data_IF_131178122046
#
_entry.id   IF_131178122046
#
_cell.length_a   1.000
_cell.length_b   1.000
_cell.length_c   1.000
_cell.angle_alpha   90.00
_cell.angle_beta   90.00
_cell.angle_gamma   90.00
#
_symmetry.space_group_name_H-M   'P 1'
#
loop_
_entity.id
_entity.type
_entity.pdbx_description
1 polymer ?
#
# COMPACT_ATOMS: atom_id res chain seq x y z
N UNK A 1 43.15 34.67 -29.51
CA UNK A 1 42.42 32.87 -29.95
C UNK A 1 42.35 32.55 -28.59
N UNK A 2 41.33 32.40 -27.62
CA UNK A 2 40.86 31.63 -26.52
C UNK A 2 40.52 30.03 -27.24
N UNK A 3 40.66 29.20 -26.69
CA UNK A 3 40.33 27.87 -26.59
C UNK A 3 38.25 27.22 -26.71
N UNK A 4 38.06 26.50 -27.45
CA UNK A 4 36.64 26.22 -27.20
C UNK A 4 36.43 25.68 -25.71
N UNK A 5 35.26 26.36 -25.01
CA UNK A 5 34.49 25.46 -23.76
C UNK A 5 34.10 24.45 -24.61
N UNK A 6 34.12 22.91 -23.75
CA UNK A 6 34.14 21.82 -23.62
C UNK A 6 32.38 21.95 -23.14
N UNK A 7 31.35 21.63 -24.02
CA UNK A 7 29.62 21.29 -23.43
C UNK A 7 30.01 20.26 -21.92
N UNK A 8 29.55 20.68 -21.02
CA UNK A 8 29.76 20.06 -19.73
C UNK A 8 28.38 19.16 -20.30
N UNK A 9 28.44 18.24 -20.02
CA UNK A 9 27.83 17.04 -20.28
C UNK A 9 27.02 16.67 -18.35
N UNK A 10 25.77 17.17 -18.53
CA UNK A 10 25.13 16.76 -17.05
C UNK A 10 24.98 15.43 -16.73
N UNK A 11 25.77 15.05 -15.86
CA UNK A 11 26.21 13.72 -15.47
C UNK A 11 24.86 13.53 -14.43
N UNK A 12 24.68 12.19 -15.18
CA UNK A 12 23.49 11.26 -13.59
C UNK A 12 22.75 12.18 -12.90
N UNK A 13 21.08 12.92 -14.04
CA UNK A 13 19.77 12.34 -12.93
C UNK A 13 19.59 10.99 -12.76
N UNK A 14 20.01 10.69 -11.35
CA UNK A 14 19.34 9.70 -10.57
C UNK A 14 17.53 9.89 -11.47
N UNK A 15 17.53 8.96 -12.38
CA UNK A 15 15.96 8.55 -12.85
C UNK A 15 15.16 8.27 -11.86
N UNK A 16 14.11 8.64 -10.90
CA UNK A 16 13.68 8.66 -10.52
C UNK A 16 12.34 7.57 -10.80
N UNK A 17 12.29 6.74 -9.83
CA UNK A 17 11.45 5.67 -10.22
C UNK A 17 10.08 5.78 -10.77
N UNK A 18 9.93 5.35 -12.08
CA UNK A 18 8.65 5.31 -12.57
C UNK A 18 7.34 5.12 -11.49
N UNK A 19 6.22 5.58 -11.39
CA UNK A 19 5.18 5.53 -10.52
C UNK A 19 4.46 3.94 -10.80
N UNK A 20 2.86 3.80 -9.97
CA UNK A 20 2.76 2.90 -9.93
C UNK A 20 2.28 1.96 -11.10
N UNK A 21 2.54 2.75 -12.10
CA UNK A 21 1.93 2.36 -13.23
C UNK A 21 3.29 1.18 -13.92
N UNK A 22 3.83 1.83 -13.37
CA UNK A 22 4.91 0.70 -14.60
C UNK A 22 5.40 -0.57 -13.28
N UNK A 23 5.52 -0.71 -12.16
CA UNK A 23 5.43 -1.67 -11.17
C UNK A 23 4.23 -2.84 -11.32
N UNK A 24 3.23 -2.33 -11.98
CA UNK A 24 2.19 -3.17 -12.09
C UNK A 24 2.07 -2.87 -13.62
N UNK A 25 2.19 -2.45 -14.37
CA UNK A 25 2.61 -3.03 -15.55
C UNK A 25 3.96 -3.50 -16.40
N UNK A 26 4.71 -3.57 -15.14
CA UNK A 26 6.00 -4.53 -15.75
C UNK A 26 5.53 -5.65 -15.49
N UNK A 27 4.72 -5.83 -13.96
CA UNK A 27 4.45 -7.61 -13.69
C UNK A 27 3.14 -7.76 -14.72
N UNK A 28 1.96 -7.16 -15.36
CA UNK A 28 1.42 -7.64 -15.65
C UNK A 28 1.83 -7.77 -17.07
N UNK A 29 2.94 -7.31 -17.90
CA UNK A 29 3.69 -7.77 -18.89
C UNK A 29 4.74 -8.95 -18.96
N UNK A 30 4.60 -9.38 -17.21
CA UNK A 30 5.44 -10.88 -17.42
C UNK A 30 3.63 -12.07 -17.37
N UNK A 31 3.05 -11.30 -18.22
CA UNK A 31 2.00 -12.82 -17.89
C UNK A 31 1.14 -12.95 -16.26
N UNK A 32 1.08 -14.47 -16.37
CA UNK A 32 0.19 -14.97 -15.25
C UNK A 32 0.92 -14.73 -14.09
N UNK A 33 2.33 -15.23 -14.16
CA UNK A 33 3.12 -15.08 -12.64
C UNK A 33 3.30 -13.75 -12.34
N UNK A 34 3.67 -12.53 -13.19
CA UNK A 34 3.56 -11.71 -12.55
C UNK A 34 2.11 -11.04 -12.22
N UNK A 35 0.78 -11.22 -12.97
CA UNK A 35 -0.72 -11.05 -12.03
C UNK A 35 -0.42 -11.52 -11.39
N UNK A 36 0.07 -12.36 -11.05
CA UNK A 36 -0.43 -13.49 -9.56
C UNK A 36 0.81 -12.54 -8.68
N UNK A 37 1.54 -12.12 -8.87
CA UNK A 37 2.24 -10.96 -7.88
C UNK A 37 1.65 -9.06 -7.50
N UNK A 38 0.90 -8.82 -8.66
CA UNK A 38 -0.11 -7.59 -8.83
C UNK A 38 -1.59 -7.88 -7.51
N UNK A 39 -1.73 -9.47 -7.76
CA UNK A 39 -2.93 -9.72 -7.17
C UNK A 39 -2.69 -10.24 -6.00
N UNK A 40 -1.26 -10.56 -5.25
CA UNK A 40 -1.16 -10.26 -4.06
C UNK A 40 -1.08 -9.21 -3.43
N UNK A 41 -0.17 -8.35 -3.98
CA UNK A 41 0.10 -6.94 -3.59
C UNK A 41 -1.22 -6.12 -3.70
N UNK A 42 -1.99 -6.05 -4.18
CA UNK A 42 -3.45 -5.66 -4.01
C UNK A 42 -4.09 -6.01 -2.90
N UNK A 43 -4.30 -7.28 -2.90
CA UNK A 43 -4.95 -7.94 -1.53
C UNK A 43 -4.45 -7.64 -0.56
N UNK A 44 -3.08 -7.48 -0.02
CA UNK A 44 -2.37 -7.29 1.01
C UNK A 44 -2.43 -5.33 1.56
N UNK A 45 -2.46 -4.62 0.84
CA UNK A 45 -2.65 -3.13 0.87
C UNK A 45 -3.76 -3.30 1.28
N UNK A 46 -4.96 -3.60 0.24
CA UNK A 46 -6.36 -2.89 -0.09
C UNK A 46 -7.27 -4.10 0.70
N UNK A 47 -7.12 -4.74 1.14
CA UNK A 47 -8.16 -5.19 1.54
C UNK A 47 -9.01 -5.16 3.15
N UNK A 48 -7.86 -4.85 4.03
CA UNK A 48 -8.31 -3.70 5.57
C UNK A 48 -8.88 -2.37 4.71
N UNK A 49 -8.26 -1.35 4.08
CA UNK A 49 -8.99 -0.59 3.96
C UNK A 49 -10.78 -0.77 3.33
N UNK A 50 -10.82 -1.67 2.34
CA UNK A 50 -12.12 -1.68 1.32
C UNK A 50 -12.75 -2.30 3.10
N UNK A 51 -12.23 -3.42 3.80
CA UNK A 51 -13.34 -3.75 5.29
C UNK A 51 -13.77 -2.25 5.78
N UNK A 52 -12.56 -1.16 6.27
CA UNK A 52 -13.50 0.01 6.95
C UNK A 52 -14.19 0.44 5.88
N UNK A 53 -14.07 1.01 4.29
CA UNK A 53 -14.88 1.62 3.58
C UNK A 53 -16.67 0.70 3.51
N UNK A 54 -16.63 -0.73 3.35
CA UNK A 54 -17.55 -1.17 3.40
C UNK A 54 -18.44 -1.28 4.97
N UNK A 55 -17.54 -1.05 6.08
CA UNK A 55 -18.33 -1.05 7.58
C UNK A 55 -18.95 0.40 7.35
N UNK A 56 -18.14 1.29 6.86
CA UNK A 56 -18.26 2.67 6.68
C UNK A 56 -19.91 3.07 6.09
N UNK A 57 -20.11 2.30 5.22
CA UNK A 57 -21.14 2.26 4.30
C UNK A 57 -22.44 2.10 4.78
N UNK A 58 -23.85 2.52 4.38
CA UNK A 58 -25.36 1.70 4.89
C UNK A 58 -25.39 0.30 4.24
N UNK A 59 -24.34 -0.08 3.34
CA UNK A 59 -24.59 -1.77 2.59
C UNK A 59 -24.25 -2.90 3.52
N UNK A 60 -23.35 -2.26 4.87
CA UNK A 60 -23.31 -3.54 5.67
C UNK A 60 -23.94 -4.78 6.39
N UNK A 61 -25.21 -4.70 6.00
CA UNK A 61 -26.04 -6.07 5.59
C UNK A 61 -26.08 -7.03 4.49
N UNK A 62 -24.94 -6.27 3.63
CA UNK A 62 -25.19 -7.63 2.64
C UNK A 62 -24.36 -9.18 2.92
N UNK A 63 -23.14 -8.58 3.64
CA UNK A 63 -22.57 -9.81 4.58
C UNK A 63 -21.61 -9.84 5.36
N UNK A 64 -20.92 -10.44 5.12
CA UNK A 64 -19.47 -10.50 6.37
C UNK A 64 -18.55 -9.60 5.37
N UNK A 65 -17.68 -8.73 5.99
CA UNK A 65 -16.85 -8.19 5.52
C UNK A 65 -15.75 -8.83 4.65
N UNK A 66 -15.56 -10.29 5.34
CA UNK A 66 -14.21 -10.30 4.89
C UNK A 66 -14.69 -11.47 3.83
N UNK A 67 -15.89 -11.91 3.52
CA UNK A 67 -16.36 -12.84 2.74
C UNK A 67 -16.87 -11.95 1.48
N UNK A 68 -16.84 -10.58 1.74
CA UNK A 68 -17.82 -9.39 0.55
C UNK A 68 -16.59 -9.19 0.20
N UNK A 69 -15.13 -8.70 0.68
CA UNK A 69 -13.88 -8.25 0.26
C UNK A 69 -13.60 -9.28 -0.56
N UNK A 70 -12.62 -10.49 -0.23
CA UNK A 70 -12.43 -11.51 -0.71
C UNK A 70 -13.20 -12.08 -1.95
N UNK A 71 -14.53 -11.90 -1.93
CA UNK A 71 -15.68 -11.95 -3.06
C UNK A 71 -15.47 -10.99 -4.18
N UNK A 72 -15.11 -9.78 -3.82
CA UNK A 72 -15.20 -8.70 -4.74
C UNK A 72 -13.33 -8.94 -5.39
N UNK A 73 -12.59 -9.45 -4.53
CA UNK A 73 -11.14 -9.81 -5.27
C UNK A 73 -11.14 -10.69 -5.89
N UNK A 74 -12.14 -11.99 -5.61
CA UNK A 74 -11.83 -13.07 -6.18
C UNK A 74 -12.23 -13.00 -7.87
N UNK A 75 -13.79 -12.09 -7.86
CA UNK A 75 -14.65 -11.71 -8.94
C UNK A 75 -13.73 -10.76 -9.53
N UNK A 76 -13.01 -9.69 -9.39
CA UNK A 76 -12.56 -8.89 -10.65
C UNK A 76 -11.26 -8.89 -10.63
N UNK A 77 -10.21 -9.61 -9.84
CA UNK A 77 -9.09 -9.74 -10.24
C UNK A 77 -8.88 -10.98 -10.92
N UNK A 78 -9.91 -12.32 -11.06
CA UNK A 78 -9.87 -12.94 -12.18
C UNK A 78 -10.04 -12.49 -13.31
N UNK A 79 -10.73 -11.31 -13.75
CA UNK A 79 -10.84 -10.97 -14.90
C UNK A 79 -9.65 -10.23 -15.90
N UNK A 80 -9.52 -10.55 -16.84
CA UNK A 80 -8.15 -10.71 -17.45
C UNK A 80 -8.12 -9.20 -17.99
N UNK A 81 -9.02 -8.22 -18.56
CA UNK A 81 -9.31 -7.02 -18.49
C UNK A 81 -9.64 -6.07 -17.19
N UNK A 82 -9.47 -6.12 -16.40
CA UNK A 82 -9.62 -5.51 -15.20
C UNK A 82 -8.52 -4.91 -14.99
N UNK A 83 -7.08 -4.34 -14.77
CA UNK A 83 -6.12 -3.84 -14.69
C UNK A 83 -5.77 -3.00 -15.75
N UNK A 84 -6.40 -3.66 -17.16
CA UNK A 84 -6.28 -2.83 -18.80
C UNK A 84 -7.42 -1.90 -18.57
N UNK A 85 -8.62 -2.23 -17.62
CA UNK A 85 -9.36 -1.12 -17.86
C UNK A 85 -9.14 0.21 -16.47
N UNK A 86 -8.48 -0.50 -15.84
CA UNK A 86 -7.64 0.57 -14.75
C UNK A 86 -6.51 1.46 -15.32
N UNK A 87 -5.63 0.66 -16.25
CA UNK A 87 -4.61 1.51 -16.98
C UNK A 87 -5.36 2.71 -18.13
N UNK A 88 -6.40 2.16 -19.10
CA UNK A 88 -7.09 2.81 -19.61
C UNK A 88 -7.84 4.17 -19.06
N UNK A 89 -8.12 4.19 -17.24
CA UNK A 89 -8.93 5.16 -17.11
C UNK A 89 -8.38 6.24 -16.76
N UNK A 90 -6.70 6.33 -16.49
CA UNK A 90 -6.23 7.15 -16.05
C UNK A 90 -6.16 7.24 -14.38
N UNK A 91 -7.00 6.82 -13.94
CA UNK A 91 -7.47 6.95 -12.46
C UNK A 91 -6.02 6.31 -11.53
N UNK A 92 -6.04 7.25 -10.20
CA UNK A 92 -5.39 6.41 -9.18
C UNK A 92 -5.76 4.83 -8.97
N UNK A 93 -4.71 4.14 -8.72
CA UNK A 93 -5.24 2.61 -8.28
C UNK A 93 -6.52 2.49 -7.09
N UNK A 94 -6.30 3.18 -5.93
CA UNK A 94 -6.90 3.39 -4.78
C UNK A 94 -9.04 3.81 -5.91
N UNK A 95 -8.78 5.15 -6.01
CA UNK A 95 -9.73 5.75 -6.61
C UNK A 95 -10.94 4.72 -7.76
N UNK A 96 -9.91 4.06 -8.40
CA UNK A 96 -10.28 2.64 -9.68
C UNK A 96 -10.97 1.51 -8.51
N UNK A 97 -10.15 1.14 -7.16
CA UNK A 97 -10.63 -0.22 -6.79
C UNK A 97 -12.13 -0.10 -5.50
N UNK A 98 -11.87 1.54 -5.25
CA UNK A 98 -13.45 1.69 -4.41
C UNK A 98 -14.46 2.12 -5.67
N UNK A 99 -14.33 2.51 -6.88
CA UNK A 99 -15.43 2.39 -7.59
C UNK A 99 -15.66 1.12 -7.79
N UNK A 100 -14.64 0.29 -8.53
CA UNK A 100 -15.23 -1.32 -9.16
C UNK A 100 -15.63 -1.55 -7.48
N UNK A 101 -15.92 -1.50 -6.70
CA UNK A 101 -15.76 -2.25 -5.01
C UNK A 101 -17.54 -2.01 -4.91
N UNK A 102 -17.97 -0.21 -5.29
CA UNK A 102 -18.96 -0.10 -5.21
C UNK A 102 -20.05 -0.36 -6.26
N UNK A 103 -19.44 -0.41 -7.29
CA UNK A 103 -20.26 -1.35 -8.80
C UNK A 103 -20.25 -2.62 -8.07
N UNK A 104 -19.56 -3.73 -7.53
CA UNK A 104 -19.48 -5.00 -6.98
C UNK A 104 -20.72 -4.90 -5.86
N UNK A 105 -21.06 -4.23 -4.87
CA UNK A 105 -21.49 -3.85 -3.91
C UNK A 105 -23.62 -3.69 -4.48
N UNK A 106 -23.59 -2.86 -5.93
CA UNK A 106 -24.61 -3.17 -6.67
C UNK A 106 -25.11 -4.32 -7.01
N UNK A 107 -24.32 -5.13 -7.64
CA UNK A 107 -24.41 -6.30 -8.26
C UNK A 107 -24.78 -7.51 -6.56
N UNK A 108 -24.60 -6.98 -5.91
CA UNK A 108 -24.78 -7.99 -4.99
C UNK A 108 -25.96 -8.00 -3.94
N UNK A 109 -26.04 -6.45 -4.12
CA UNK A 109 -27.85 -6.15 -3.61
C UNK A 109 -28.90 -5.88 -4.80
N UNK A 110 -29.07 -5.99 -6.01
CA UNK A 110 -29.91 -6.38 -7.10
C UNK A 110 -29.93 -7.66 -6.86
N UNK A 111 -28.38 -8.97 -6.82
CA UNK A 111 -28.68 -10.22 -6.83
C UNK A 111 -29.58 -10.48 -5.44
N UNK A 112 -29.67 -9.78 -4.14
CA UNK A 112 -30.42 -10.70 -2.80
C UNK A 112 -31.80 -9.62 -3.40
N UNK A 113 -32.48 -8.36 -3.90
CA UNK A 113 -33.73 -8.00 -4.05
C UNK A 113 -34.18 -8.97 -4.82
N UNK A 114 -33.63 -9.57 -6.20
CA UNK A 114 -33.83 -10.39 -7.25
C UNK A 114 -34.70 -12.34 -6.23
N UNK A 115 -33.86 -12.48 -4.99
CA UNK A 115 -33.97 -13.93 -4.26
C UNK A 115 -35.10 -13.12 -3.46
N UNK A 116 -35.27 -11.47 -2.65
CA UNK A 116 -36.22 -12.17 -2.03
C UNK A 116 -37.42 -11.21 -2.35
N UNK A 117 -37.62 -10.63 -4.11
CA UNK A 117 -38.57 -9.79 -4.30
C UNK A 117 -38.76 -8.58 -3.46
N UNK A 118 -37.59 -7.71 -3.36
CA UNK A 118 -37.87 -6.63 -2.55
C UNK A 118 -37.50 -5.35 -3.92
N UNK A 119 -38.37 -4.41 -3.64
CA UNK A 119 -38.02 -2.97 -4.36
C UNK A 119 -36.60 -2.73 -4.10
N UNK A 120 -35.84 -1.94 -5.27
CA UNK A 120 -34.64 -1.47 -5.25
C UNK A 120 -34.38 -0.36 -4.54
N UNK A 121 -33.24 -0.14 -3.66
CA UNK A 121 -33.28 0.47 -3.43
C UNK A 121 -31.97 2.17 -3.95
N UNK A 122 -32.68 3.17 -3.32
CA UNK A 122 -32.08 4.32 -4.48
C UNK A 122 -30.49 4.46 -4.32
N UNK A 123 -29.46 4.48 -5.13
CA UNK A 123 -28.59 4.59 -4.81
C UNK A 123 -27.75 6.02 -4.06
N UNK A 124 -27.20 5.80 -3.07
CA UNK A 124 -27.28 7.16 -2.06
C UNK A 124 -25.56 7.23 -2.11
N UNK A 125 -24.81 8.53 -2.29
CA UNK A 125 -23.74 8.79 -2.22
C UNK A 125 -22.69 8.68 -0.86
N UNK A 126 -22.08 7.99 -1.33
CA UNK A 126 -20.65 8.04 0.65
C UNK A 126 -20.49 8.64 0.61
N UNK A 127 -20.50 8.89 2.08
CA UNK A 127 -20.06 10.33 2.91
C UNK A 127 -18.63 10.03 2.58
N UNK A 128 -18.26 11.45 2.66
CA UNK A 128 -16.60 11.45 2.03
C UNK A 128 -15.70 11.65 3.35
N UNK A 129 -16.43 11.30 4.77
CA UNK A 129 -15.74 11.01 5.87
C UNK A 129 -15.65 9.00 5.64
N UNK A 130 -15.84 8.51 4.99
CA UNK A 130 -16.06 7.15 4.77
C UNK A 130 -14.66 6.40 3.72
N UNK A 131 -14.59 8.05 2.54
CA UNK A 131 -13.08 8.10 1.86
C UNK A 131 -11.97 8.41 3.08
N UNK A 132 -12.28 9.51 3.90
CA UNK A 132 -10.90 9.86 4.69
C UNK A 132 -11.12 8.44 5.44
N UNK A 133 -11.49 7.44 5.84
CA UNK A 133 -11.41 6.26 6.73
C UNK A 133 -10.74 5.64 6.09
N UNK A 134 -10.98 5.34 4.67
CA UNK A 134 -10.02 4.49 3.81
C UNK A 134 -9.32 4.95 3.38
N UNK A 135 -8.56 6.17 3.41
CA UNK A 135 -7.36 6.89 2.82
C UNK A 135 -6.60 6.96 4.13
N UNK A 136 -7.18 6.67 5.45
CA UNK A 136 -5.80 6.37 6.65
C UNK A 136 -6.09 5.26 6.99
N UNK A 137 -7.02 4.53 6.74
CA UNK A 137 -7.11 2.85 6.60
C UNK A 137 -5.60 2.34 5.57
N UNK A 138 -5.80 2.77 4.32
CA UNK A 138 -4.64 2.42 3.40
C UNK A 138 -3.28 2.84 3.71
N UNK A 139 -3.10 4.08 4.53
CA UNK A 139 -1.64 4.18 4.93
C UNK A 139 -1.12 3.16 6.06
N UNK A 140 -2.12 3.07 6.88
CA UNK A 140 -1.74 2.03 7.96
C UNK A 140 -1.61 0.75 7.34
N UNK A 141 -2.23 0.31 6.41
CA UNK A 141 -1.83 -0.69 5.73
C UNK A 141 -0.90 -0.86 5.13
N UNK A 142 -0.09 0.14 4.13
CA UNK A 142 0.86 0.31 3.93
C UNK A 142 2.26 0.85 4.60
N UNK A 143 2.13 1.28 6.05
CA UNK A 143 3.15 1.42 7.00
C UNK A 143 2.97 -0.50 7.60
N UNK A 144 2.23 -1.06 7.61
CA UNK A 144 2.15 -2.61 8.34
C UNK A 144 2.75 -3.15 7.37
N UNK A 145 2.90 -3.44 6.19
CA UNK A 145 3.21 -4.15 4.96
C UNK A 145 4.61 -3.93 4.79
N UNK A 146 5.22 -2.55 5.24
CA UNK A 146 6.55 -2.18 4.87
C UNK A 146 6.82 -2.54 6.07
N UNK A 147 7.13 -2.45 7.99
CA UNK A 147 7.02 -3.03 8.90
C UNK A 147 7.67 -4.68 8.32
N UNK A 148 6.65 -5.24 7.94
CA UNK A 148 6.68 -7.02 7.75
C UNK A 148 7.85 -7.43 6.61
N UNK A 149 7.86 -6.59 5.49
CA UNK A 149 8.97 -6.54 4.81
C UNK A 149 10.55 -6.17 5.26
N UNK A 150 10.80 -5.29 6.09
CA UNK A 150 11.93 -4.54 7.17
C UNK A 150 12.20 -5.55 7.72
N UNK A 151 11.13 -6.45 8.25
CA UNK A 151 11.15 -7.55 9.82
C UNK A 151 12.04 -8.33 8.39
N UNK A 152 11.43 -9.15 7.49
CA UNK A 152 11.57 -10.21 6.73
C UNK A 152 13.06 -9.85 6.07
N UNK A 153 13.40 -8.45 5.33
CA UNK A 153 14.52 -8.54 4.80
C UNK A 153 15.74 -8.35 6.24
N UNK A 154 15.63 -8.08 7.72
CA UNK A 154 16.64 -7.84 8.42
C UNK A 154 16.78 -9.75 8.49
N UNK A 155 15.44 -10.73 8.92
CA UNK A 155 15.86 -11.85 9.19
C UNK A 155 16.68 -12.43 8.45
N UNK A 156 16.59 -12.29 7.46
CA UNK A 156 17.27 -13.16 5.87
C UNK A 156 18.31 -12.90 5.77
N UNK A 157 18.56 -11.04 6.37
CA UNK A 157 20.25 -10.71 6.63
C UNK A 157 20.91 -11.14 7.32
N UNK A 158 20.58 -12.44 8.60
CA UNK A 158 20.78 -11.94 9.67
C UNK A 158 21.11 -10.76 11.13
N UNK A 159 20.21 -10.32 10.45
CA UNK A 159 20.13 -8.77 11.29
C UNK A 159 19.59 -9.00 12.11
N UNK A 160 18.67 -10.15 12.40
CA UNK A 160 17.47 -10.02 13.93
C UNK A 160 17.60 -8.97 14.75
N UNK A 161 18.94 -9.26 15.44
CA UNK A 161 18.86 -8.22 16.96
C UNK A 161 18.73 -7.07 16.43
N UNK A 162 19.63 -5.88 14.99
CA UNK A 162 19.22 -4.80 14.51
C UNK A 162 17.67 -4.17 14.54
N UNK A 163 16.52 -5.78 13.87
CA UNK A 163 15.30 -5.19 13.73
C UNK A 163 14.93 -5.65 15.60
N UNK A 164 14.88 -6.05 16.12
CA UNK A 164 14.65 -6.07 17.83
C UNK A 164 14.94 -4.35 18.34
N UNK A 165 16.47 -4.47 17.99
CA UNK A 165 16.38 -3.00 18.31
C UNK A 165 15.65 -1.28 17.82
N UNK A 166 15.63 -2.17 17.01
CA UNK A 166 14.80 -0.81 15.72
C UNK A 166 13.38 -1.00 16.76
N UNK A 167 12.52 -2.21 16.94
CA UNK A 167 11.80 -2.36 17.41
C UNK A 167 11.16 -1.78 18.64
N UNK A 168 12.45 -2.77 19.56
CA UNK A 168 12.42 -1.61 20.78
C UNK A 168 12.22 -0.11 20.93
N UNK A 169 13.06 0.70 20.12
CA UNK A 169 12.98 2.14 20.08
C UNK A 169 12.31 2.72 19.46
N UNK A 170 12.11 2.26 18.38
CA UNK A 170 11.24 3.36 17.11
C UNK A 170 9.63 2.76 17.57
N UNK A 171 9.21 1.51 17.75
CA UNK A 171 8.09 1.34 17.72
C UNK A 171 7.27 1.24 19.39
N UNK A 172 8.10 0.49 20.08
CA UNK A 172 7.68 0.77 21.81
C UNK A 172 8.14 2.00 22.58
N UNK A 173 8.85 2.75 21.97
CA UNK A 173 9.82 4.11 22.83
C UNK A 173 10.15 4.01 23.81
N UNK A 174 11.00 2.67 23.82
CA UNK A 174 12.31 2.64 24.85
C UNK A 174 13.46 3.30 24.66
N UNK A 175 13.76 4.22 25.58
CA UNK A 175 15.35 4.52 25.36
C UNK A 175 16.45 3.24 25.45
N UNK A 176 17.42 3.48 24.74
CA UNK A 176 18.51 2.41 24.95
C UNK A 176 18.58 1.47 25.73
N UNK A 177 19.15 2.50 27.10
CA UNK A 177 19.31 2.13 28.46
C UNK A 177 18.64 1.25 29.14
N UNK A 178 17.62 1.12 28.86
CA UNK A 178 16.12 0.37 29.17
C UNK A 178 16.71 -1.23 28.76
N UNK A 179 17.05 -1.43 27.74
CA UNK A 179 16.76 -2.82 26.68
C UNK A 179 17.96 -3.47 26.61
N UNK A 180 19.39 -2.52 26.04
CA UNK A 180 20.16 -3.21 25.56
C UNK A 180 21.16 -3.95 26.28
N UNK A 181 21.07 -3.79 27.31
CA UNK A 181 21.28 -4.87 28.04
C UNK A 181 20.99 -6.18 28.15
N UNK A 182 19.42 -6.26 28.27
CA UNK A 182 18.70 -7.63 28.18
C UNK A 182 19.43 -8.21 27.27
N UNK A 183 19.41 -7.55 25.82
CA UNK A 183 19.91 -8.20 24.62
C UNK A 183 21.51 -8.24 24.30
N UNK A 184 22.21 -8.11 25.86
CA UNK A 184 23.53 -8.23 25.18
C UNK A 184 24.41 -7.14 24.68
N UNK A 185 23.93 -5.92 24.18
CA UNK A 185 24.25 -5.17 23.23
C UNK A 185 24.90 -3.93 24.20
N UNK A 186 25.93 -3.65 23.89
CA UNK A 186 26.68 -2.15 23.89
C UNK A 186 25.86 -0.90 23.19
N UNK A 187 25.62 -0.03 24.37
CA UNK A 187 24.65 1.44 24.15
C UNK A 187 25.16 1.88 22.52
N UNK A 188 26.57 1.97 22.06
CA UNK A 188 26.99 2.49 20.99
C UNK A 188 26.61 1.78 19.99
N UNK A 189 26.82 0.81 20.15
CA UNK A 189 26.32 -0.25 18.83
C UNK A 189 25.00 -0.40 18.78
N UNK A 190 23.93 -0.25 19.57
CA UNK A 190 22.14 -0.06 19.62
C UNK A 190 21.66 0.79 18.22
N UNK A 191 22.60 1.69 19.15
CA UNK A 191 21.96 3.22 18.17
C UNK A 191 22.70 2.78 16.35
N UNK A 192 23.35 2.32 16.11
CA UNK A 192 23.88 1.70 14.46
C UNK A 192 23.05 0.54 13.78
N UNK A 193 22.74 -0.15 15.13
CA UNK A 193 21.97 -1.32 14.86
C UNK A 193 20.19 -0.99 14.04
N UNK A 194 20.13 -0.04 15.22
CA UNK A 194 18.81 0.88 15.23
C UNK A 194 18.48 1.79 13.37
N UNK A 195 19.42 2.07 13.21
CA UNK A 195 19.78 2.97 12.16
C UNK A 195 19.59 2.30 10.80
N UNK A 196 20.68 0.87 10.99
CA UNK A 196 20.68 -0.09 9.67
C UNK A 196 18.79 -0.59 9.78
N UNK A 197 18.02 -0.94 10.37
CA UNK A 197 17.20 -1.51 10.22
C UNK A 197 16.12 -0.08 10.04
N UNK A 198 16.16 0.71 10.44
CA UNK A 198 15.70 1.80 9.78
C UNK A 198 15.89 1.85 8.58
N UNK A 199 16.80 1.99 7.97
CA UNK A 199 16.76 2.23 6.55
C UNK A 199 16.33 0.61 5.29
N UNK A 200 15.95 -0.30 6.04
CA UNK A 200 15.48 -1.38 5.87
C UNK A 200 13.87 -1.05 5.46
N UNK A 201 13.60 -0.49 6.80
CA UNK A 201 11.85 0.06 6.90
C UNK A 201 11.64 0.92 5.74
N UNK A 202 12.59 2.59 5.64
CA UNK A 202 12.51 3.18 5.01
C UNK A 202 12.34 2.65 3.35
N UNK A 203 13.50 2.19 3.02
CA UNK A 203 13.53 1.69 1.67
C UNK A 203 12.23 0.35 1.12
N UNK A 204 11.77 0.02 2.33
CA UNK A 204 10.30 -0.90 2.02
C UNK A 204 9.41 0.00 2.11
N UNK A 205 8.87 1.00 3.04
CA UNK A 205 8.14 1.96 2.81
C UNK A 205 8.07 2.58 1.15
N UNK A 206 9.15 2.91 0.77
CA UNK A 206 9.70 3.50 -0.48
C UNK A 206 9.16 2.89 -1.64
N UNK A 207 9.42 1.63 -1.61
CA UNK A 207 9.15 0.84 -2.42
C UNK A 207 7.73 0.64 -2.68
N UNK A 208 7.06 0.42 -1.64
CA UNK A 208 5.21 0.61 -1.32
C UNK A 208 4.81 1.88 -2.04
N UNK A 209 5.21 2.91 -1.31
CA UNK A 209 4.74 4.38 -2.07
C UNK A 209 5.12 4.29 -3.63
N UNK A 210 6.31 4.02 -4.07
CA UNK A 210 6.48 4.46 -5.24
C UNK A 210 5.71 3.21 -6.14
N UNK A 211 5.10 2.21 -5.49
CA UNK A 211 3.83 1.30 -5.88
C UNK A 211 2.36 1.79 -5.54
N UNK A 212 1.87 3.29 -4.87
CA UNK A 212 1.09 4.11 -5.21
C UNK A 212 1.21 5.53 -5.47
N UNK A 213 2.23 5.97 -5.84
CA UNK A 213 2.14 7.60 -6.57
C UNK A 213 2.02 7.32 -7.82
N UNK A 214 0.99 8.49 -7.94
CA UNK A 214 1.21 8.70 -9.69
C UNK A 214 1.97 10.35 -9.84
N UNK A 215 2.75 10.84 -9.06
CA UNK A 215 3.17 12.19 -8.84
C UNK A 215 5.04 11.56 -8.65
N UNK A 216 6.02 12.11 -9.16
CA UNK A 216 7.32 12.31 -8.77
C UNK A 216 8.02 12.88 -7.17
N UNK A 217 7.02 12.82 -6.59
CA UNK A 217 7.34 13.53 -4.62
C UNK A 217 6.52 12.71 -4.05
N UNK A 218 7.56 11.53 -4.11
CA UNK A 218 7.56 10.07 -2.70
C UNK A 218 7.11 10.54 -1.69
N UNK A 219 7.78 11.94 -1.51
CA UNK A 219 8.15 12.77 -0.08
C UNK A 219 7.17 13.35 0.68
N UNK A 220 7.03 14.10 -0.45
CA UNK A 220 5.15 15.12 -0.47
C UNK A 220 4.09 13.77 -0.24
N UNK A 221 4.26 12.74 -0.97
CA UNK A 221 3.10 11.83 -0.38
C UNK A 221 3.27 11.59 0.81
N UNK A 222 4.65 10.55 1.22
CA UNK A 222 4.58 10.48 2.72
C UNK A 222 4.40 11.17 3.90
N UNK A 223 4.80 12.50 3.43
CA UNK A 223 4.26 13.53 4.75
C UNK A 223 2.59 13.79 4.21
N UNK A 224 1.73 13.92 3.33
CA UNK A 224 0.66 14.23 3.11
C UNK A 224 -0.13 12.71 3.85
N UNK A 225 0.28 11.55 3.95
CA UNK A 225 -0.15 10.42 4.57
C UNK A 225 0.17 10.06 6.18
N UNK A 226 1.07 11.25 6.42
CA UNK A 226 1.37 11.32 7.72
C UNK A 226 0.90 12.39 8.43
N UNK A 227 0.40 13.75 7.44
CA UNK A 227 -0.47 14.75 8.24
C UNK A 227 -1.98 14.54 7.66
N UNK A 228 -2.36 13.53 7.14
CA UNK A 228 -4.04 13.46 6.94
C UNK A 228 -4.27 12.03 8.32
N UNK A 229 -3.58 11.37 9.12
CA UNK A 229 -3.73 10.71 10.12
C UNK A 229 -3.95 11.31 11.36
#
# INVERSE_FOLDING_TARGET
>A
MPAPGSPRTPTNADVFPLTQMTWIGRHLDQGDPGRGEVNRHVMALYAWPLKVYFLGTRDRWIGDPDEVVNGFFADRLARPGFFDGWRRSGLRLRHWLINAFCFYLRELKRAHARDRHAPEEPDTPVPAAVERDFDRAFVASMVRQAIEQARQTCEDGGLNAHWQVFTEHFIRGREYESFVSELGIDPARAVVMARTAKKRFQAALRELVSHDAASADIDAEIRSLLEAS
#
